data_IF_914359392800
#
_entry.id   IF_914359392800
#
_cell.length_a   1.000
_cell.length_b   1.000
_cell.length_c   1.000
_cell.angle_alpha   90.00
_cell.angle_beta   90.00
_cell.angle_gamma   90.00
#
_symmetry.space_group_name_H-M   'P 1'
#
loop_
_entity.id
_entity.type
_entity.pdbx_description
1 polymer ?
#
# COMPACT_ATOMS: atom_id res chain seq x y z
N UNK A 1 -19.00 -19.81 16.97
CA UNK A 1 -18.26 -20.07 15.52
C UNK A 1 -17.71 -21.36 16.03
N UNK A 2 -17.73 -22.74 14.66
CA UNK A 2 -17.52 -23.94 14.83
C UNK A 2 -16.35 -24.32 15.05
N UNK A 3 -15.56 -23.37 15.22
CA UNK A 3 -13.95 -24.04 15.20
C UNK A 3 -13.16 -23.80 16.83
N UNK A 4 -13.54 -24.59 17.37
CA UNK A 4 -12.71 -24.30 18.81
C UNK A 4 -11.75 -23.70 18.66
N UNK A 5 -10.62 -24.70 18.41
CA UNK A 5 -8.91 -23.68 18.03
C UNK A 5 -8.76 -22.46 17.72
N UNK A 6 -9.54 -22.01 16.54
CA UNK A 6 -9.51 -20.63 16.22
C UNK A 6 -9.50 -19.56 17.86
N UNK A 7 -10.82 -19.83 18.04
CA UNK A 7 -11.14 -19.36 19.45
C UNK A 7 -10.62 -19.01 20.32
N UNK A 8 -9.71 -20.46 20.82
CA UNK A 8 -8.33 -20.30 21.83
C UNK A 8 -7.55 -19.92 21.25
N UNK A 9 -6.87 -19.26 20.05
CA UNK A 9 -6.11 -18.22 19.62
C UNK A 9 -6.49 -16.89 20.00
N UNK A 10 -7.91 -16.89 19.51
CA UNK A 10 -8.44 -15.48 19.69
C UNK A 10 -8.46 -14.83 21.14
N UNK A 11 -8.47 -15.96 21.84
CA UNK A 11 -8.92 -15.37 23.56
C UNK A 11 -7.37 -15.25 23.81
N UNK A 12 -6.19 -16.18 23.19
CA UNK A 12 -4.81 -15.86 24.02
C UNK A 12 -4.15 -14.69 23.07
N UNK A 13 -4.92 -14.36 22.12
CA UNK A 13 -4.14 -12.66 21.84
C UNK A 13 -4.68 -11.51 22.46
N UNK A 14 -5.74 -12.02 23.14
CA UNK A 14 -6.52 -10.66 23.78
C UNK A 14 -5.54 -9.76 24.43
N UNK A 15 -4.81 -10.76 25.17
CA UNK A 15 -3.65 -9.55 26.41
C UNK A 15 -2.92 -9.11 25.83
N UNK A 16 -2.28 -9.18 24.36
CA UNK A 16 -1.13 -8.50 23.52
C UNK A 16 -1.64 -7.44 22.41
N UNK A 17 -3.13 -7.34 22.68
CA UNK A 17 -3.76 -6.29 22.14
C UNK A 17 -3.54 -4.67 22.60
N UNK A 18 -3.38 -4.03 21.70
CA UNK A 18 -3.24 -2.37 22.05
C UNK A 18 -4.65 -2.25 22.39
N UNK A 19 -5.69 -2.46 21.84
CA UNK A 19 -6.88 -2.46 22.49
C UNK A 19 -7.91 -3.02 22.97
N UNK A 20 -8.64 -3.47 24.13
CA UNK A 20 -9.51 -4.57 24.54
C UNK A 20 -10.14 -4.78 23.61
N UNK A 21 -10.62 -6.36 23.27
CA UNK A 21 -11.59 -6.71 22.36
C UNK A 21 -12.46 -7.88 22.70
N UNK A 22 -13.84 -7.52 22.65
CA UNK A 22 -15.11 -8.42 23.00
C UNK A 22 -15.15 -8.85 21.32
N UNK A 23 -15.10 -10.04 20.96
CA UNK A 23 -16.25 -10.48 20.16
C UNK A 23 -17.26 -11.39 20.30
N UNK A 24 -17.75 -11.74 21.39
CA UNK A 24 -19.18 -11.74 22.02
C UNK A 24 -20.07 -10.78 22.37
N UNK A 25 -19.64 -9.46 22.42
CA UNK A 25 -20.24 -8.40 22.32
C UNK A 25 -20.47 -8.19 21.12
N UNK A 26 -21.54 -7.66 20.08
CA UNK A 26 -21.89 -7.13 18.85
C UNK A 26 -21.29 -6.09 18.86
N UNK A 27 -21.80 -4.85 19.82
CA UNK A 27 -21.11 -3.43 19.77
C UNK A 27 -19.45 -3.28 19.38
N UNK A 28 -19.00 -4.40 20.53
CA UNK A 28 -17.54 -4.06 20.63
C UNK A 28 -17.42 -4.09 19.28
N UNK A 29 -17.52 -5.72 18.96
CA UNK A 29 -17.25 -6.26 17.77
C UNK A 29 -17.26 -5.35 16.60
N UNK A 30 -18.29 -4.70 16.57
CA UNK A 30 -18.55 -3.82 15.12
C UNK A 30 -17.41 -2.46 15.38
N UNK A 31 -17.44 -1.92 16.43
CA UNK A 31 -16.09 -0.85 16.71
C UNK A 31 -14.82 -1.49 16.50
N UNK A 32 -14.43 -2.60 16.80
CA UNK A 32 -13.37 -2.80 16.62
C UNK A 32 -12.75 -3.26 14.81
N UNK A 33 -13.98 -3.97 14.04
CA UNK A 33 -13.64 -4.15 12.71
C UNK A 33 -13.64 -2.56 12.04
N UNK A 34 -14.55 -1.35 12.26
CA UNK A 34 -14.71 0.11 12.07
C UNK A 34 -13.27 0.17 12.17
N UNK A 35 -12.64 0.54 13.11
CA UNK A 35 -11.42 0.77 13.42
C UNK A 35 -10.41 -0.36 12.76
N UNK A 36 -10.26 -1.48 12.68
CA UNK A 36 -9.35 -2.08 12.32
C UNK A 36 -9.60 -2.47 10.38
N UNK A 37 -10.78 -1.91 10.12
CA UNK A 37 -10.73 -1.25 8.69
C UNK A 37 -9.68 -0.75 7.95
N UNK A 38 -8.87 -1.14 7.01
CA UNK A 38 -8.03 -0.22 6.01
C UNK A 38 -8.70 -0.29 5.03
N UNK A 39 -10.25 0.69 4.32
CA UNK A 39 -10.35 0.99 3.39
C UNK A 39 -9.33 1.26 2.14
N UNK A 40 -9.06 0.91 0.89
CA UNK A 40 -8.48 1.33 0.09
C UNK A 40 -9.12 2.54 0.06
N UNK A 41 -8.82 3.84 -0.44
CA UNK A 41 -8.61 5.05 -0.60
C UNK A 41 -8.49 5.37 -2.21
N UNK A 42 -7.88 4.50 -2.82
CA UNK A 42 -7.80 4.29 -4.32
C UNK A 42 -7.47 2.94 -4.60
N UNK A 43 -7.86 3.16 -6.03
CA UNK A 43 -8.19 1.74 -7.04
C UNK A 43 -8.51 2.17 -8.24
N UNK A 44 -6.82 2.02 -9.26
CA UNK A 44 -6.84 2.17 -10.73
C UNK A 44 -6.18 0.73 -11.08
N UNK A 45 -6.80 0.22 -12.51
CA UNK A 45 -6.21 -1.09 -13.53
C UNK A 45 -5.76 0.06 -14.79
N UNK A 46 -4.57 -0.22 -15.12
CA UNK A 46 -4.30 0.38 -16.82
C UNK A 46 -5.28 -0.77 -17.81
N UNK A 47 -5.43 -0.23 -18.66
CA UNK A 47 -6.49 -0.54 -19.93
C UNK A 47 -5.46 -1.43 -20.81
N UNK A 48 -4.89 -2.24 -20.61
CA UNK A 48 -4.19 -2.92 -21.45
C UNK A 48 -4.21 -4.52 -21.52
N UNK A 49 -3.51 -5.43 -22.54
CA UNK A 49 -3.48 -6.85 -22.22
C UNK A 49 -2.80 -6.83 -20.86
N UNK A 50 -2.89 -7.69 -20.05
CA UNK A 50 -2.83 -8.10 -19.17
C UNK A 50 -1.24 -9.18 -19.07
N UNK A 51 -0.19 -9.01 -19.10
CA UNK A 51 0.98 -9.65 -19.18
C UNK A 51 1.01 -10.66 -17.48
N UNK A 52 1.77 -10.94 -17.37
CA UNK A 52 1.99 -11.65 -16.06
C UNK A 52 2.72 -10.20 -15.27
N UNK A 53 2.57 -9.82 -14.19
CA UNK A 53 2.78 -9.31 -13.34
C UNK A 53 2.84 -9.52 -11.93
N UNK A 54 4.12 -8.93 -11.51
CA UNK A 54 4.42 -9.52 -9.91
C UNK A 54 3.75 -8.28 -8.91
N UNK A 55 3.28 -8.76 -7.82
CA UNK A 55 2.69 -7.83 -6.74
C UNK A 55 3.67 -7.59 -5.74
N UNK A 56 4.11 -6.36 -5.46
CA UNK A 56 4.71 -5.93 -4.76
C UNK A 56 3.88 -4.13 -3.43
N UNK A 57 3.89 -4.55 -2.17
CA UNK A 57 3.25 -3.46 -1.63
C UNK A 57 4.23 -2.39 -1.14
N UNK A 58 4.31 -1.23 -1.12
CA UNK A 58 5.64 -0.42 -0.78
C UNK A 58 4.62 0.45 0.33
N UNK A 59 5.57 0.61 1.59
CA UNK A 59 4.64 1.48 2.93
C UNK A 59 5.78 3.23 2.96
N UNK A 60 5.14 3.53 2.84
CA UNK A 60 5.56 5.44 3.23
C UNK A 60 4.75 5.69 4.25
N UNK A 61 5.90 5.68 5.09
CA UNK A 61 6.22 6.72 6.52
C UNK A 61 6.03 7.59 6.19
N UNK A 62 5.07 8.74 6.73
CA UNK A 62 4.52 10.12 6.45
C UNK A 62 4.78 11.34 7.53
N UNK A 63 5.07 12.38 7.98
CA UNK A 63 5.27 13.39 8.74
C UNK A 63 3.74 13.38 9.70
N UNK A 64 3.50 13.63 10.53
CA UNK A 64 2.48 13.94 11.39
C UNK A 64 0.78 14.37 10.55
N UNK A 65 -0.01 13.82 10.33
CA UNK A 65 -1.24 14.40 9.90
C UNK A 65 -1.10 14.87 8.24
N UNK A 66 -0.16 13.77 7.87
CA UNK A 66 -0.07 14.15 6.63
C UNK A 66 -0.48 13.10 5.28
N UNK A 67 -0.66 12.21 6.40
CA UNK A 67 -1.15 10.98 5.61
C UNK A 67 -2.38 10.44 4.12
N UNK A 68 -3.34 11.41 4.25
CA UNK A 68 -4.43 11.30 3.39
C UNK A 68 -3.82 12.56 1.89
N UNK A 69 -2.22 12.86 2.48
CA UNK A 69 -2.64 14.23 1.22
C UNK A 69 -1.29 13.60 0.91
N UNK A 70 -0.56 12.56 0.75
CA UNK A 70 -0.05 11.84 0.48
C UNK A 70 -0.32 10.50 -0.54
N UNK A 71 -1.43 10.02 0.19
CA UNK A 71 -3.41 9.44 -0.53
C UNK A 71 -3.00 9.59 -1.81
N UNK A 72 -3.49 10.86 -1.60
CA UNK A 72 -4.05 11.67 -2.53
C UNK A 72 -3.12 11.80 -3.96
N UNK A 73 -1.99 12.55 -3.16
CA UNK A 73 -1.08 12.77 -4.41
C UNK A 73 -0.38 11.33 -4.94
N UNK A 74 -0.36 10.16 -4.27
CA UNK A 74 -0.08 9.01 -5.19
C UNK A 74 -1.01 8.53 -5.89
N UNK A 75 -2.43 8.76 -5.59
CA UNK A 75 -3.67 8.57 -6.56
C UNK A 75 -3.51 9.27 -7.61
N UNK A 76 -3.12 10.76 -7.65
CA UNK A 76 -2.99 11.12 -8.91
C UNK A 76 -1.92 10.67 -9.59
N UNK A 77 -0.62 10.23 -9.27
CA UNK A 77 0.51 9.87 -10.22
C UNK A 77 -0.07 8.69 -10.50
N UNK A 78 -1.03 7.20 -9.57
CA UNK A 78 -1.76 6.20 -10.35
C UNK A 78 -2.09 6.29 -11.61
N UNK A 79 -3.05 6.96 -11.56
CA UNK A 79 -4.02 7.80 -12.81
C UNK A 79 -3.06 8.07 -13.74
N UNK A 80 -1.96 8.76 -13.99
CA UNK A 80 -1.32 9.38 -14.60
C UNK A 80 -0.60 8.14 -15.12
N UNK A 81 0.42 7.56 -14.84
CA UNK A 81 0.64 5.88 -14.98
C UNK A 81 -0.28 4.87 -15.66
N UNK A 82 -1.62 4.64 -15.03
CA UNK A 82 -2.16 4.00 -15.72
C UNK A 82 -2.41 4.53 -17.06
N UNK A 83 -2.47 5.71 -17.19
CA UNK A 83 -2.64 6.03 -18.93
C UNK A 83 -1.56 6.27 -19.75
N UNK A 84 -0.40 6.17 -19.05
CA UNK A 84 1.16 6.11 -19.52
C UNK A 84 1.18 4.42 -20.47
N UNK A 85 1.09 4.50 -21.60
CA UNK A 85 2.19 3.08 -22.42
C UNK A 85 3.17 2.92 -21.87
N UNK A 86 3.91 4.04 -20.92
CA UNK A 86 5.39 3.31 -20.51
C UNK A 86 5.48 2.84 -19.37
N UNK A 87 4.56 3.31 -18.54
CA UNK A 87 4.70 2.79 -17.37
C UNK A 87 4.37 1.29 -17.23
N UNK A 88 5.21 0.82 -16.10
CA UNK A 88 5.41 -0.96 -16.02
C UNK A 88 4.16 -1.39 -14.93
N UNK A 89 3.97 -0.37 -13.93
CA UNK A 89 2.45 -0.58 -13.21
C UNK A 89 1.23 -0.57 -14.13
N UNK A 90 0.36 -1.99 -13.64
CA UNK A 90 -0.66 -1.95 -14.28
C UNK A 90 -1.40 -2.24 -13.23
N UNK A 91 -1.55 -2.31 -12.33
CA UNK A 91 -2.36 -1.91 -11.03
C UNK A 91 -1.33 -1.12 -10.05
N UNK A 92 -2.69 -0.91 -9.36
CA UNK A 92 -2.14 0.37 -7.99
C UNK A 92 -2.87 0.41 -7.25
N UNK A 93 -3.40 -0.05 -6.26
CA UNK A 93 -4.35 0.13 -4.97
C UNK A 93 -3.73 1.12 -3.87
N UNK A 94 -4.13 1.92 -3.34
CA UNK A 94 -3.81 2.77 -2.11
C UNK A 94 -4.48 2.71 -0.85
N UNK A 95 -3.78 2.12 0.60
CA UNK A 95 -4.69 1.88 1.72
C UNK A 95 -3.42 3.15 2.67
N UNK A 96 -4.82 4.00 3.38
CA UNK A 96 -4.06 4.99 4.17
C UNK A 96 -4.83 4.57 5.71
N UNK A 97 -4.00 4.77 6.39
CA UNK A 97 -4.46 5.14 8.01
C UNK A 97 -3.70 5.88 8.99
N UNK A 98 -4.05 7.00 9.21
CA UNK A 98 -3.25 8.17 10.52
C UNK A 98 -1.97 8.52 9.35
N UNK A 99 -0.98 8.11 9.79
CA UNK A 99 0.45 8.58 9.24
C UNK A 99 0.99 7.71 8.67
N UNK A 100 0.54 6.27 8.27
CA UNK A 100 0.52 5.16 7.18
C UNK A 100 0.17 5.21 5.98
N UNK A 101 0.99 5.27 5.05
CA UNK A 101 0.50 5.11 3.37
C UNK A 101 0.83 3.59 2.89
N UNK A 102 0.17 3.02 2.95
CA UNK A 102 0.35 1.46 1.86
C UNK A 102 0.25 1.31 0.70
N UNK A 103 1.17 1.12 -0.89
CA UNK A 103 0.78 1.14 -2.14
C UNK A 103 1.06 -0.44 -2.38
N UNK A 104 -0.16 -0.93 -3.09
CA UNK A 104 -0.17 -2.57 -3.86
C UNK A 104 -0.11 -1.79 -4.93
N UNK A 105 1.51 -2.50 -5.53
CA UNK A 105 1.14 -2.59 -7.22
C UNK A 105 1.37 -3.33 -8.06
N UNK A 106 0.82 -3.91 -9.52
CA UNK A 106 1.14 -5.14 -9.59
C UNK A 106 2.03 -4.50 -10.84
N UNK A 107 3.05 -5.35 -10.95
CA UNK A 107 4.57 -4.58 -11.88
C UNK A 107 4.38 -5.47 -12.85
N UNK A 108 4.85 -5.23 -14.44
CA UNK A 108 5.06 -6.02 -15.77
C UNK A 108 6.84 -6.23 -15.41
N UNK A 109 7.13 -7.45 -15.59
CA UNK A 109 8.31 -8.19 -15.49
C UNK A 109 9.28 -7.68 -14.04
N UNK A 110 8.56 -7.63 -13.12
CA UNK A 110 9.16 -6.88 -11.82
C UNK A 110 9.63 -5.56 -11.27
N UNK A 111 10.66 -5.29 -10.02
CA UNK A 111 10.72 -4.73 -9.88
C UNK A 111 12.44 -4.58 -10.44
N UNK A 112 12.93 -5.51 -10.02
CA UNK A 112 14.47 -5.14 -11.16
C UNK A 112 14.61 -4.71 -12.41
N UNK A 113 13.42 -5.13 -13.36
CA UNK A 113 13.71 -5.01 -14.79
C UNK A 113 12.96 -3.74 -15.14
N UNK A 114 12.35 -3.03 -14.11
CA UNK A 114 11.39 -1.64 -14.25
C UNK A 114 12.24 -0.65 -14.12
N UNK A 115 12.08 0.87 -14.53
CA UNK A 115 12.42 2.00 -13.89
C UNK A 115 12.03 2.41 -12.67
N UNK A 116 12.74 2.88 -11.80
CA UNK A 116 12.46 3.10 -10.25
C UNK A 116 11.68 4.68 -10.25
N UNK A 117 11.83 5.22 -11.05
CA UNK A 117 10.62 6.46 -11.32
C UNK A 117 9.55 5.72 -11.38
N UNK A 118 9.17 5.48 -13.12
CA UNK A 118 8.17 4.85 -13.33
C UNK A 118 7.06 3.73 -12.48
N UNK A 119 7.89 3.01 -11.49
CA UNK A 119 7.78 2.53 -10.51
C UNK A 119 7.12 3.14 -9.32
N UNK A 120 7.37 4.24 -8.95
CA UNK A 120 6.87 5.12 -7.87
C UNK A 120 5.64 6.35 -8.51
N UNK A 121 5.88 6.06 -9.84
CA UNK A 121 4.85 7.20 -10.40
C UNK A 121 5.44 8.86 -10.37
N UNK A 122 7.04 8.96 -10.37
CA UNK A 122 7.75 10.17 -10.68
C UNK A 122 8.01 10.56 -11.47
N UNK A 123 7.23 11.02 -12.97
CA UNK A 123 7.88 11.19 -13.85
C UNK A 123 8.92 12.89 -14.27
N UNK A 124 8.58 13.32 -12.84
CA UNK A 124 9.40 14.69 -13.28
C UNK A 124 9.66 15.28 -11.77
N UNK A 125 10.73 16.27 -11.87
CA UNK A 125 11.53 16.16 -10.80
C UNK A 125 10.62 17.07 -9.13
N UNK A 126 9.41 17.81 -9.84
CA UNK A 126 8.47 18.76 -8.75
C UNK A 126 7.89 16.93 -7.77
N UNK A 127 7.29 16.19 -8.85
CA UNK A 127 7.03 14.53 -8.10
C UNK A 127 7.54 14.03 -7.28
N UNK A 128 8.92 14.11 -7.39
CA UNK A 128 9.94 13.60 -6.66
C UNK A 128 10.25 14.71 -5.25
N UNK A 129 10.20 15.71 -5.51
CA UNK A 129 10.26 16.91 -4.62
C UNK A 129 8.81 17.20 -3.63
N UNK A 130 7.84 16.51 -4.25
CA UNK A 130 6.37 16.40 -3.16
C UNK A 130 6.56 15.47 -2.34
N UNK A 131 6.86 14.16 -2.96
CA UNK A 131 7.10 12.95 -1.97
C UNK A 131 8.21 13.39 -1.04
N UNK A 132 9.14 13.87 -1.15
CA UNK A 132 10.18 13.99 -0.37
C UNK A 132 9.55 15.02 0.97
N UNK A 133 8.81 16.03 0.70
CA UNK A 133 8.39 16.75 1.54
C UNK A 133 7.29 16.37 2.32
N UNK A 134 6.79 15.44 2.42
CA UNK A 134 5.37 14.67 2.48
C UNK A 134 6.26 13.48 3.72
N UNK A 135 7.35 12.57 3.08
CA UNK A 135 7.79 11.81 3.81
C UNK A 135 8.45 11.88 5.00
N UNK A 136 8.38 11.07 6.39
CA UNK A 136 9.32 11.03 7.40
C UNK A 136 10.89 11.14 7.16
N UNK A 137 11.13 10.40 6.56
CA UNK A 137 12.89 10.49 6.02
C UNK A 137 12.89 11.74 4.96
N UNK A 138 13.83 12.35 5.61
CA UNK A 138 13.90 13.81 4.95
C UNK A 138 15.21 14.37 3.52
N UNK A 139 14.92 12.95 3.02
CA UNK A 139 16.22 12.81 1.81
C UNK A 139 15.95 12.53 0.57
N UNK A 140 15.39 13.66 -0.09
CA UNK A 140 15.39 13.82 -1.32
C UNK A 140 16.46 12.66 -2.31
N UNK A 141 15.23 11.79 -3.19
CA UNK A 141 16.13 11.03 -3.78
C UNK A 141 16.59 11.05 -5.47
N UNK A 142 17.73 11.40 -5.20
CA UNK A 142 18.53 11.44 -6.74
C UNK A 142 18.65 9.38 -7.78
N UNK A 143 18.03 9.46 -9.13
CA UNK A 143 17.51 8.18 -9.62
C UNK A 143 18.47 6.47 -8.45
N UNK A 144 19.73 6.59 -8.33
CA UNK A 144 20.48 5.48 -7.92
C UNK A 144 19.83 5.93 -6.21
N UNK A 145 18.89 6.72 -5.39
CA UNK A 145 18.25 6.77 -4.42
C UNK A 145 16.79 6.00 -4.74
N UNK A 146 16.18 6.48 -5.67
CA UNK A 146 14.79 5.99 -5.81
C UNK A 146 14.83 4.73 -6.34
N UNK A 147 16.36 3.72 -6.53
CA UNK A 147 16.26 2.51 -6.81
C UNK A 147 16.12 1.93 -5.20
N UNK A 148 16.69 2.64 -4.58
CA UNK A 148 17.35 2.57 -3.03
C UNK A 148 15.85 2.52 -2.24
N UNK A 149 14.80 3.20 -2.39
CA UNK A 149 13.61 4.18 -2.00
C UNK A 149 13.00 2.65 -2.18
N UNK A 150 12.79 2.15 -3.10
CA UNK A 150 11.53 0.92 -3.80
C UNK A 150 12.14 -0.12 -2.83
N UNK A 151 13.50 -0.39 -2.91
CA UNK A 151 13.88 -1.46 -1.99
C UNK A 151 13.40 -1.35 0.16
N UNK A 152 13.78 0.19 0.43
CA UNK A 152 13.64 0.55 1.43
C UNK A 152 11.91 0.47 1.92
N UNK A 153 11.02 0.83 0.86
CA UNK A 153 9.82 1.03 0.46
C UNK A 153 9.12 -0.67 0.96
N UNK A 154 9.60 -1.30 0.33
CA UNK A 154 9.16 -2.54 0.15
C UNK A 154 8.76 -3.70 1.18
N UNK A 155 7.48 -4.19 1.41
CA UNK A 155 7.17 -4.79 2.45
C UNK A 155 7.29 -6.17 1.60
N UNK A 156 7.94 -7.25 3.11
CA UNK A 156 7.83 -8.48 2.81
C UNK A 156 5.82 -8.92 2.83
N UNK A 157 5.58 -9.89 2.27
CA UNK A 157 4.29 -9.90 2.30
C UNK A 157 4.37 -11.83 2.58
N UNK A 158 3.99 -11.89 3.63
CA UNK A 158 3.29 -12.86 3.90
C UNK A 158 2.32 -13.96 3.73
N UNK A 159 1.41 -13.54 2.06
CA UNK A 159 0.13 -14.02 1.99
C UNK A 159 0.09 -13.29 0.86
N UNK A 160 -0.06 -13.42 -0.45
CA UNK A 160 -0.42 -12.96 -1.76
C UNK A 160 -2.36 -13.51 -1.83
N UNK A 161 -3.31 -13.26 -1.13
CA UNK A 161 -4.42 -14.00 -1.11
C UNK A 161 -4.69 -13.05 -2.81
N UNK A 162 -5.20 -13.62 -3.90
CA UNK A 162 -6.26 -13.38 -4.91
C UNK A 162 -7.19 -13.86 -5.03
N UNK A 163 -8.23 -13.05 -5.32
CA UNK A 163 -9.99 -13.57 -5.22
C UNK A 163 -9.43 -14.32 -6.18
N UNK A 164 -10.22 -15.51 -6.60
CA UNK A 164 -10.45 -15.90 -7.55
C UNK A 164 -11.48 -15.30 -9.06
N UNK A 165 -10.87 -15.14 -10.06
CA UNK A 165 -11.30 -14.60 -11.15
C UNK A 165 -13.12 -14.75 -11.26
N UNK A 166 -13.51 -13.49 -11.09
CA UNK A 166 -14.43 -12.93 -11.13
C UNK A 166 -15.73 -13.17 -12.76
#
# INVERSE_FOLDING_TARGET
ARQPEVRAVEEAVNPYLEQDRDLDDPESARVFFTRAALPAVHHVTAERQEGPAERYALSYPVKADRGMRLAEMLARHDVAAADDPLSPVVRSTIFQRDDTVVRLIDVRGGLEGADPALILGLADPAQVAELTTLSADASAPKDAELARLVRLARMDLVTDRRSPEA
#
